data_IF_327952156126
#
_entry.id   IF_327952156126
#
_cell.length_a   1.000
_cell.length_b   1.000
_cell.length_c   1.000
_cell.angle_alpha   90.00
_cell.angle_beta   90.00
_cell.angle_gamma   90.00
#
_symmetry.space_group_name_H-M   'P 1'
#
loop_
_entity.id
_entity.type
_entity.pdbx_description
1 polymer ?
#
# COMPACT_ATOMS: atom_id res chain seq x y z
N UNK A 1 -17.66 10.28 34.97
CA UNK A 1 -16.30 9.45 35.08
C UNK A 1 -16.30 8.20 34.46
N UNK A 2 -17.36 7.16 34.64
CA UNK A 2 -17.45 5.66 34.01
C UNK A 2 -16.59 5.49 32.81
N UNK A 3 -17.31 5.88 32.01
CA UNK A 3 -17.07 6.08 30.74
C UNK A 3 -15.74 5.68 29.88
N UNK A 4 -14.67 6.88 30.49
CA UNK A 4 -13.51 7.00 29.93
C UNK A 4 -12.46 6.05 30.67
N UNK A 5 -12.76 5.09 31.63
CA UNK A 5 -12.21 4.11 32.16
C UNK A 5 -11.94 2.36 31.66
N UNK A 6 -13.49 2.74 30.68
CA UNK A 6 -13.94 1.32 29.55
C UNK A 6 -13.07 1.69 28.81
N UNK A 7 -12.72 2.58 28.02
CA UNK A 7 -12.09 3.20 26.77
C UNK A 7 -10.86 3.18 26.50
N UNK A 8 -9.99 3.20 27.80
CA UNK A 8 -8.69 2.62 27.89
C UNK A 8 -8.09 1.40 28.40
N UNK A 9 -8.91 1.14 28.08
CA UNK A 9 -8.77 -1.17 28.53
C UNK A 9 -8.84 -2.00 26.99
N UNK A 10 -9.18 -1.53 25.84
CA UNK A 10 -9.74 -1.49 24.62
C UNK A 10 -8.48 -1.47 23.79
N UNK A 11 -7.39 -0.79 24.00
CA UNK A 11 -6.44 -0.21 22.85
C UNK A 11 -5.55 -1.11 22.98
N UNK A 12 -4.89 -1.66 22.33
CA UNK A 12 -3.34 -2.03 22.16
C UNK A 12 -2.29 -1.03 21.96
N UNK A 13 -1.70 -0.60 23.07
CA UNK A 13 -0.84 0.60 23.01
C UNK A 13 -0.59 0.33 21.58
N UNK A 14 0.10 1.57 20.97
CA UNK A 14 1.13 1.50 20.10
C UNK A 14 2.40 0.97 19.75
N UNK A 15 2.68 0.80 20.99
CA UNK A 15 4.38 0.10 20.75
C UNK A 15 4.31 -1.36 20.54
N UNK A 16 3.24 -1.99 21.09
CA UNK A 16 3.44 -3.44 20.39
C UNK A 16 3.26 -3.36 19.03
N UNK A 17 1.90 -3.18 18.46
CA UNK A 17 2.13 -3.19 17.06
C UNK A 17 3.16 -3.17 16.02
N UNK A 18 4.06 -1.88 16.62
CA UNK A 18 5.45 -1.60 15.96
C UNK A 18 6.63 -2.69 16.21
N UNK A 19 6.65 -3.33 17.42
CA UNK A 19 7.55 -4.00 17.94
C UNK A 19 7.38 -5.14 17.28
N UNK A 20 5.96 -5.56 16.68
CA UNK A 20 5.89 -6.74 15.81
C UNK A 20 6.55 -6.42 14.70
N UNK A 21 5.53 -5.29 13.88
CA UNK A 21 6.59 -5.50 12.66
C UNK A 21 8.19 -4.94 12.50
N UNK A 22 8.89 -4.10 13.56
CA UNK A 22 10.28 -4.60 13.61
C UNK A 22 11.00 -6.11 14.13
N UNK A 23 9.96 -6.89 14.84
CA UNK A 23 10.97 -7.99 15.05
C UNK A 23 10.45 -9.25 13.55
N UNK A 24 9.65 -8.45 12.67
CA UNK A 24 9.71 -9.05 11.34
C UNK A 24 10.58 -8.75 10.51
N UNK A 25 11.42 -7.81 9.95
CA UNK A 25 12.13 -7.32 9.25
C UNK A 25 13.67 -8.00 9.62
N UNK A 26 13.82 -8.31 11.27
CA UNK A 26 15.02 -9.39 11.72
C UNK A 26 14.71 -10.91 11.25
N UNK A 27 13.65 -11.45 11.06
CA UNK A 27 13.77 -13.05 10.88
C UNK A 27 13.74 -13.37 9.17
N UNK A 28 13.70 -12.41 8.17
CA UNK A 28 14.11 -12.67 6.97
C UNK A 28 15.31 -12.72 7.01
N UNK A 29 16.15 -12.69 7.66
CA UNK A 29 17.74 -12.82 7.69
C UNK A 29 18.38 -13.96 8.35
N UNK A 30 17.58 -14.67 9.02
CA UNK A 30 18.36 -15.64 9.49
C UNK A 30 17.36 -17.18 9.68
N UNK A 31 17.65 -17.37 8.31
CA UNK A 31 16.96 -19.34 7.90
C UNK A 31 17.73 -19.48 6.86
N UNK A 32 19.04 -19.57 6.43
CA UNK A 32 19.87 -20.74 6.17
C UNK A 32 20.18 -21.82 7.28
N UNK A 33 19.66 -23.10 6.33
CA UNK A 33 19.64 -24.18 7.11
C UNK A 33 18.75 -25.23 7.70
N UNK A 34 18.08 -25.65 6.73
CA UNK A 34 16.87 -26.66 6.94
C UNK A 34 17.25 -27.28 5.86
N UNK A 35 18.64 -28.70 6.10
CA UNK A 35 18.20 -30.15 5.18
C UNK A 35 17.10 -30.48 4.91
N UNK A 36 17.00 -31.01 3.54
CA UNK A 36 15.78 -31.88 3.23
C UNK A 36 16.37 -32.86 2.33
N UNK A 37 16.69 -33.36 1.73
CA UNK A 37 16.66 -35.03 1.93
C UNK A 37 16.55 -34.96 0.29
N UNK A 38 17.60 -35.97 -0.13
CA UNK A 38 17.61 -36.79 -1.57
C UNK A 38 16.24 -37.13 -2.63
N UNK A 39 15.73 -36.85 -3.22
CA UNK A 39 15.14 -38.13 -4.21
C UNK A 39 15.83 -37.73 -5.93
N UNK A 40 16.49 -38.40 -6.64
CA UNK A 40 17.08 -38.55 -7.87
C UNK A 40 15.58 -39.22 -8.38
N UNK A 41 15.27 -39.47 -9.76
CA UNK A 41 15.54 -39.99 -11.31
C UNK A 41 15.77 -39.33 -12.38
N UNK A 42 16.76 -39.95 -12.97
CA UNK A 42 16.84 -40.23 -14.48
C UNK A 42 16.61 -39.60 -15.71
N UNK A 43 17.31 -39.08 -15.96
CA UNK A 43 17.52 -38.85 -17.61
C UNK A 43 15.94 -39.07 -18.55
N UNK A 44 15.83 -37.78 -19.48
CA UNK A 44 15.57 -37.92 -20.63
C UNK A 44 16.52 -36.93 -21.40
N UNK A 45 17.33 -37.33 -22.59
CA UNK A 45 17.95 -36.51 -23.40
C UNK A 45 16.66 -35.88 -24.58
N UNK A 46 16.74 -34.45 -24.35
CA UNK A 46 16.01 -33.89 -25.38
C UNK A 46 17.14 -32.61 -25.67
N UNK A 47 16.72 -33.09 -27.28
CA UNK A 47 17.28 -31.84 -28.57
C UNK A 47 17.33 -30.37 -27.67
N UNK A 48 17.78 -29.55 -27.81
CA UNK A 48 17.83 -28.40 -27.06
C UNK A 48 17.30 -27.25 -28.37
N UNK A 49 15.80 -27.40 -27.90
CA UNK A 49 14.84 -26.28 -29.01
C UNK A 49 15.33 -24.86 -28.43
N UNK A 50 16.27 -24.10 -29.17
CA UNK A 50 16.24 -22.89 -28.81
C UNK A 50 14.93 -21.85 -28.90
N UNK A 51 14.55 -22.24 -27.69
CA UNK A 51 13.45 -21.66 -27.21
C UNK A 51 14.06 -19.86 -26.15
N UNK A 52 13.45 -18.79 -26.80
CA UNK A 52 13.68 -17.53 -26.05
C UNK A 52 14.24 -17.80 -24.36
N UNK A 53 15.13 -17.52 -23.98
CA UNK A 53 15.62 -17.83 -22.70
C UNK A 53 14.98 -17.42 -22.05
N UNK A 54 14.37 -18.32 -21.40
CA UNK A 54 13.20 -18.46 -20.15
C UNK A 54 13.65 -17.79 -18.70
N UNK A 55 12.77 -16.75 -18.57
CA UNK A 55 13.16 -16.27 -16.97
C UNK A 55 13.71 -17.36 -16.23
N UNK A 56 14.72 -17.01 -15.78
CA UNK A 56 15.45 -17.60 -14.43
C UNK A 56 14.49 -18.04 -13.21
N UNK A 57 14.38 -19.53 -13.12
CA UNK A 57 13.44 -19.71 -11.92
C UNK A 57 13.90 -18.53 -10.42
N UNK A 58 14.72 -18.26 -10.20
CA UNK A 58 15.57 -17.20 -8.98
C UNK A 58 15.15 -16.01 -9.12
N UNK A 59 14.63 -15.76 -10.61
CA UNK A 59 14.47 -14.02 -10.74
C UNK A 59 12.82 -13.47 -10.33
N UNK A 60 12.62 -13.47 -9.75
CA UNK A 60 10.96 -12.45 -9.93
C UNK A 60 10.41 -12.03 -11.44
N UNK A 61 9.01 -12.07 -11.44
CA UNK A 61 8.93 -11.14 -12.60
C UNK A 61 9.04 -10.14 -12.90
N UNK A 62 9.05 -9.20 -12.18
CA UNK A 62 9.31 -7.51 -12.26
C UNK A 62 10.97 -6.99 -12.13
N UNK A 63 11.29 -8.06 -11.57
CA UNK A 63 12.84 -8.33 -11.89
C UNK A 63 13.37 -8.57 -12.87
N UNK A 64 12.82 -9.57 -13.50
CA UNK A 64 13.67 -9.57 -14.80
C UNK A 64 12.25 -8.69 -16.28
N UNK A 65 11.33 -8.12 -15.90
CA UNK A 65 11.08 -7.23 -16.58
C UNK A 65 11.64 -6.27 -16.80
N UNK A 66 12.35 -5.77 -15.53
CA UNK A 66 13.39 -4.57 -15.12
C UNK A 66 14.75 -5.00 -15.95
N UNK A 67 14.90 -6.19 -15.82
CA UNK A 67 16.27 -6.89 -16.24
C UNK A 67 16.13 -6.83 -17.85
N UNK A 68 15.31 -7.12 -18.20
CA UNK A 68 15.02 -7.11 -19.89
C UNK A 68 14.72 -5.81 -20.83
N UNK A 69 14.67 -4.62 -19.98
CA UNK A 69 14.76 -3.18 -20.58
C UNK A 69 16.04 -2.77 -21.38
N UNK A 70 16.90 -3.18 -20.18
CA UNK A 70 18.57 -3.29 -20.51
C UNK A 70 19.22 -4.24 -20.65
N UNK A 71 19.13 -5.20 -20.65
CA UNK A 71 19.88 -6.69 -21.02
C UNK A 71 18.61 -7.70 -22.08
N UNK A 72 19.44 -8.19 -23.07
CA UNK A 72 18.65 -9.24 -23.50
C UNK A 72 18.65 -10.31 -23.13
N UNK A 73 17.48 -11.28 -22.91
CA UNK A 73 17.54 -12.41 -22.03
C UNK A 73 18.84 -13.68 -21.68
N UNK A 74 19.24 -13.65 -23.21
CA UNK A 74 20.28 -14.41 -23.35
C UNK A 74 21.45 -14.39 -22.59
N UNK A 75 21.91 -12.73 -22.91
CA UNK A 75 22.81 -12.11 -21.99
C UNK A 75 22.77 -12.04 -20.67
N UNK A 76 21.22 -12.33 -19.78
CA UNK A 76 20.92 -12.34 -18.46
C UNK A 76 21.60 -13.72 -18.34
N UNK A 77 21.13 -14.74 -18.83
CA UNK A 77 21.28 -15.87 -18.93
C UNK A 77 23.04 -16.16 -18.91
N UNK A 78 23.77 -15.74 -19.89
CA UNK A 78 25.78 -15.73 -19.88
C UNK A 78 25.75 -14.81 -18.35
N UNK A 79 25.17 -13.80 -17.87
CA UNK A 79 26.31 -13.18 -16.77
C UNK A 79 25.90 -14.32 -15.66
N UNK A 80 24.74 -15.25 -15.39
CA UNK A 80 24.67 -15.68 -14.00
C UNK A 80 25.32 -17.07 -14.50
N UNK A 81 25.46 -17.56 -15.32
CA UNK A 81 26.21 -18.89 -15.75
C UNK A 81 28.13 -18.34 -15.04
N UNK A 82 28.67 -17.38 -15.21
CA UNK A 82 29.38 -17.34 -14.88
C UNK A 82 30.32 -17.29 -16.19
N UNK A 83 31.72 -16.26 -16.15
CA UNK A 83 32.52 -15.98 -17.15
C UNK A 83 33.12 -17.33 -17.51
N UNK A 84 33.27 -17.22 -19.13
CA UNK A 84 33.82 -18.31 -19.45
C UNK A 84 35.10 -17.97 -20.12
N UNK A 85 36.53 -17.99 -19.93
CA UNK A 85 37.58 -17.79 -20.25
C UNK A 85 37.90 -18.07 -22.01
N UNK A 86 37.20 -19.11 -21.98
CA UNK A 86 36.89 -19.99 -23.42
C UNK A 86 36.05 -19.13 -24.74
N UNK A 87 35.05 -18.62 -24.37
CA UNK A 87 34.13 -18.05 -24.95
C UNK A 87 34.31 -16.60 -24.87
N UNK A 88 36.17 -16.12 -25.19
CA UNK A 88 36.34 -15.10 -25.18
C UNK A 88 36.67 -14.52 -26.69
N UNK A 89 36.33 -13.40 -27.50
CA UNK A 89 36.63 -13.00 -28.51
C UNK A 89 37.83 -12.78 -28.54
N UNK A 90 38.96 -12.89 -29.65
CA UNK A 90 40.74 -13.03 -29.54
C UNK A 90 41.12 -11.69 -30.42
N UNK A 91 40.99 -10.71 -29.50
CA UNK A 91 41.29 -9.18 -30.26
C UNK A 91 42.76 -9.20 -30.39
N UNK A 92 43.10 -8.93 -29.00
CA UNK A 92 44.78 -8.33 -28.74
C UNK A 92 45.19 -9.90 -29.46
N UNK A 93 44.97 -11.06 -29.40
CA UNK A 93 45.58 -12.45 -30.22
C UNK A 93 45.60 -12.27 -31.69
N UNK A 94 44.44 -12.00 -32.07
CA UNK A 94 44.64 -11.45 -33.78
C UNK A 94 45.38 -10.31 -34.38
N UNK A 95 45.20 -9.41 -33.09
CA UNK A 95 46.46 -8.12 -33.52
C UNK A 95 47.51 -8.81 -33.32
N UNK A 96 48.18 -9.47 -32.68
CA UNK A 96 49.26 -9.64 -31.89
C UNK A 96 49.64 -10.85 -33.41
N UNK A 97 48.91 -11.95 -33.42
CA UNK A 97 49.13 -12.78 -34.97
C UNK A 97 49.51 -11.75 -36.63
N UNK A 98 48.97 -10.65 -36.35
CA UNK A 98 48.77 -9.88 -37.62
C UNK A 98 49.75 -8.99 -37.78
N UNK A 99 50.34 -8.56 -36.27
CA UNK A 99 51.26 -7.71 -36.61
C UNK A 99 52.84 -8.14 -36.02
N UNK A 100 52.87 -9.63 -35.35
CA UNK A 100 54.67 -9.82 -35.53
C UNK A 100 54.00 -11.44 -36.02
N UNK A 101 55.27 -11.16 -36.79
CA UNK A 101 56.11 -12.34 -37.58
C UNK A 101 56.11 -13.30 -36.87
N UNK A 102 55.12 -15.07 -37.44
CA UNK A 102 55.74 -16.00 -36.40
C UNK A 102 57.31 -16.13 -36.84
N UNK A 103 58.18 -16.64 -36.44
CA UNK A 103 59.93 -17.01 -36.54
C UNK A 103 59.95 -18.50 -37.42
N UNK A 104 60.50 -17.93 -37.87
CA UNK A 104 61.03 -18.94 -39.73
C UNK A 104 61.60 -19.99 -38.81
N UNK A 105 61.17 -21.40 -38.77
CA UNK A 105 62.26 -22.41 -38.78
C UNK A 105 63.61 -22.00 -39.57
N UNK A 106 64.77 -22.83 -39.09
CA UNK A 106 65.56 -22.84 -39.59
C UNK A 106 65.21 -23.69 -41.22
N UNK A 107 66.00 -23.34 -42.10
CA UNK A 107 65.62 -24.19 -43.26
C UNK A 107 66.89 -25.48 -43.13
N UNK A 108 66.35 -26.81 -42.83
CA UNK A 108 67.32 -28.07 -42.51
C UNK A 108 67.72 -28.38 -43.73
N UNK A 109 67.08 -28.20 -45.27
CA UNK A 109 67.83 -28.61 -46.43
C UNK A 109 68.80 -27.74 -46.79
N UNK A 110 68.92 -26.51 -46.17
CA UNK A 110 70.04 -25.56 -46.31
C UNK A 110 71.01 -25.21 -45.77
N UNK A 111 71.00 -25.88 -44.24
CA UNK A 111 71.63 -26.35 -43.43
C UNK A 111 72.33 -28.03 -43.51
N UNK A 112 71.44 -28.91 -44.29
CA UNK A 112 72.22 -30.00 -44.99
C UNK A 112 73.01 -29.81 -46.05
N UNK A 113 73.02 -28.69 -46.57
CA UNK A 113 73.79 -28.67 -48.13
C UNK A 113 75.22 -28.38 -47.55
N UNK A 114 74.91 -26.94 -46.45
CA UNK A 114 75.90 -26.08 -46.02
C UNK A 114 76.83 -26.78 -45.04
N UNK A 115 76.12 -28.30 -44.64
CA UNK A 115 77.31 -29.02 -43.65
C UNK A 115 78.15 -29.84 -44.81
N UNK A 116 77.53 -30.18 -45.83
CA UNK A 116 78.06 -30.96 -47.11
C UNK A 116 78.91 -30.60 -47.80
N UNK A 117 78.81 -29.16 -48.04
CA UNK A 117 79.77 -28.20 -48.55
C UNK A 117 81.50 -28.08 -47.29
N UNK A 118 80.54 -27.92 -46.31
CA UNK A 118 81.82 -27.34 -45.29
C UNK A 118 82.59 -28.81 -45.41
N UNK A 119 81.84 -30.12 -45.16
CA UNK A 119 83.20 -31.45 -45.32
C UNK A 119 83.97 -31.97 -46.23
N UNK A 120 82.97 -31.19 -47.86
CA UNK A 120 83.68 -31.41 -48.59
C UNK A 120 85.15 -30.18 -48.80
N UNK A 121 84.96 -28.82 -48.06
CA UNK A 121 85.84 -28.10 -48.03
C UNK A 121 87.01 -28.80 -47.47
N UNK A 122 86.68 -29.56 -46.24
CA UNK A 122 87.89 -30.06 -45.19
C UNK A 122 88.49 -30.81 -45.81
N UNK A 123 87.72 -31.33 -46.41
CA UNK A 123 88.37 -32.74 -47.11
C UNK A 123 89.54 -32.40 -47.85
N UNK A 124 89.24 -31.25 -49.25
CA UNK A 124 90.09 -30.98 -49.95
C UNK A 124 91.05 -30.08 -49.13
N UNK A 125 91.03 -29.52 -48.10
CA UNK A 125 91.82 -28.91 -47.44
C UNK A 125 93.30 -29.87 -47.01
N UNK A 126 93.15 -31.09 -46.61
CA UNK A 126 93.05 -32.59 -45.98
C UNK A 126 94.54 -33.13 -46.97
N UNK A 127 93.85 -33.25 -48.28
CA UNK A 127 94.07 -33.52 -49.25
C UNK A 127 95.39 -32.34 -49.64
N UNK A 128 95.26 -31.46 -49.94
CA UNK A 128 96.15 -30.09 -50.04
C UNK A 128 97.50 -29.77 -49.36
N UNK A 129 96.89 -29.95 -47.62
CA UNK A 129 97.86 -30.18 -46.49
C UNK A 129 98.96 -31.40 -46.97
N UNK A 130 98.72 -32.88 -47.02
CA UNK A 130 99.09 -34.28 -47.39
C UNK A 130 99.96 -33.84 -48.84
N UNK A 131 99.68 -33.17 -49.90
CA UNK A 131 100.48 -32.52 -51.10
C UNK A 131 101.87 -31.91 -50.80
N UNK A 132 101.53 -30.90 -49.98
CA UNK A 132 102.29 -30.13 -49.28
C UNK A 132 103.29 -30.99 -48.62
N UNK A 133 102.89 -31.83 -47.24
CA UNK A 133 103.67 -32.24 -46.29
C UNK A 133 104.61 -33.26 -47.46
N UNK A 134 104.09 -34.03 -48.18
CA UNK A 134 104.77 -35.06 -49.39
C UNK A 134 106.05 -34.07 -49.71
N UNK A 135 105.80 -33.03 -50.20
CA UNK A 135 107.03 -32.06 -51.12
C UNK A 135 107.43 -31.04 -50.24
N UNK A 136 107.82 -31.55 -48.82
CA UNK A 136 108.72 -31.04 -47.73
C UNK A 136 108.23 -29.61 -47.29
N UNK A 137 107.33 -28.93 -48.11
CA UNK A 137 106.80 -27.62 -47.34
C UNK A 137 106.71 -27.54 -45.80
N UNK A 138 107.06 -26.29 -45.14
CA UNK A 138 106.37 -26.82 -43.59
C UNK A 138 104.82 -26.14 -43.78
N UNK A 139 103.54 -26.88 -42.84
CA UNK A 139 102.45 -26.54 -42.94
C UNK A 139 102.15 -25.94 -41.46
N UNK A 140 101.45 -24.81 -41.46
CA UNK A 140 101.33 -24.42 -39.84
C UNK A 140 100.13 -25.38 -39.47
N UNK A 141 100.11 -25.19 -38.27
CA UNK A 141 99.00 -25.78 -37.53
C UNK A 141 97.89 -24.92 -37.26
N UNK A 142 96.80 -25.47 -38.77
CA UNK A 142 95.77 -24.41 -38.66
C UNK A 142 94.65 -24.76 -37.81
N UNK A 143 93.56 -24.08 -36.65
CA UNK A 143 92.78 -24.94 -36.18
C UNK A 143 91.50 -24.46 -36.20
N UNK A 144 91.45 -23.82 -37.43
CA UNK A 144 89.70 -23.36 -38.34
C UNK A 144 89.79 -24.47 -39.66
N UNK A 145 88.48 -25.39 -38.94
CA UNK A 145 87.69 -26.10 -39.81
C UNK A 145 86.36 -25.45 -40.65
N UNK A 146 86.22 -25.41 -41.68
CA UNK A 146 85.11 -25.39 -42.35
C UNK A 146 83.89 -25.42 -41.56
N UNK A 147 84.20 -26.76 -41.43
CA UNK A 147 82.67 -27.86 -40.50
C UNK A 147 82.55 -27.15 -39.23
N UNK A 148 83.51 -26.65 -38.27
CA UNK A 148 83.40 -25.94 -36.79
C UNK A 148 82.92 -24.87 -37.21
N UNK A 149 83.79 -23.90 -37.99
CA UNK A 149 82.71 -22.56 -38.60
C UNK A 149 81.16 -22.94 -38.78
N UNK A 150 81.10 -23.70 -39.48
CA UNK A 150 79.38 -23.72 -40.01
C UNK A 150 78.39 -24.74 -39.13
N UNK A 151 78.97 -25.15 -38.20
CA UNK A 151 78.45 -25.46 -36.62
C UNK A 151 78.04 -24.69 -36.01
N UNK A 152 79.13 -24.17 -35.28
CA UNK A 152 78.96 -22.96 -34.55
C UNK A 152 77.77 -21.87 -34.86
N UNK A 153 77.70 -21.73 -36.54
CA UNK A 153 76.67 -20.44 -37.61
C UNK A 153 75.51 -21.52 -37.32
N UNK A 154 75.31 -22.61 -37.89
CA UNK A 154 73.93 -23.43 -37.55
C UNK A 154 73.77 -23.06 -36.08
N UNK A 155 74.27 -23.75 -34.79
CA UNK A 155 73.81 -23.67 -33.54
C UNK A 155 73.36 -22.07 -33.39
N UNK A 156 74.34 -21.14 -33.50
CA UNK A 156 73.68 -19.55 -33.29
C UNK A 156 72.44 -19.43 -34.15
N UNK A 157 71.80 -19.95 -35.32
CA UNK A 157 70.71 -19.72 -36.48
C UNK A 157 69.70 -20.47 -35.30
N UNK A 158 69.90 -21.57 -34.61
CA UNK A 158 69.04 -22.10 -33.75
C UNK A 158 68.94 -21.57 -32.56
N UNK A 159 70.10 -20.89 -32.08
CA UNK A 159 69.86 -19.97 -30.60
C UNK A 159 68.94 -18.78 -30.83
N UNK A 160 68.84 -18.18 -31.74
CA UNK A 160 68.15 -16.54 -32.74
C UNK A 160 66.62 -17.45 -32.70
N UNK A 161 66.44 -18.76 -33.24
CA UNK A 161 64.87 -18.95 -34.07
C UNK A 161 64.44 -19.09 -32.33
N UNK A 162 65.00 -19.76 -31.32
CA UNK A 162 64.37 -20.39 -30.32
C UNK A 162 64.27 -18.87 -29.29
N UNK A 163 64.99 -18.38 -29.29
CA UNK A 163 64.60 -17.31 -28.66
C UNK A 163 63.57 -16.34 -29.16
N UNK A 164 63.68 -16.09 -30.58
CA UNK A 164 62.61 -15.52 -31.20
C UNK A 164 61.36 -16.03 -30.66
N UNK A 165 61.28 -17.07 -31.02
CA UNK A 165 60.25 -18.48 -30.64
C UNK A 165 59.46 -17.62 -29.31
N UNK A 166 60.54 -18.18 -28.37
CA UNK A 166 60.04 -17.76 -27.15
C UNK A 166 59.45 -16.28 -26.71
N UNK A 167 60.03 -15.68 -27.07
CA UNK A 167 59.53 -14.03 -27.54
C UNK A 167 58.21 -14.26 -28.28
N UNK A 168 57.74 -14.94 -28.74
CA UNK A 168 56.91 -14.88 -30.04
C UNK A 168 55.54 -15.38 -29.16
N UNK A 169 55.76 -16.69 -28.57
CA UNK A 169 54.98 -17.50 -27.79
C UNK A 169 54.62 -16.45 -26.28
N UNK A 170 55.86 -15.83 -25.54
CA UNK A 170 55.23 -15.38 -24.71
C UNK A 170 54.40 -13.96 -25.25
N UNK A 171 54.47 -13.35 -25.84
CA UNK A 171 54.13 -12.02 -26.42
C UNK A 171 52.26 -12.46 -26.59
N UNK A 172 52.37 -14.03 -27.69
CA UNK A 172 50.88 -14.58 -27.67
C UNK A 172 50.04 -14.82 -26.63
N UNK A 173 50.78 -15.62 -25.20
CA UNK A 173 50.26 -16.07 -24.46
C UNK A 173 50.02 -14.41 -23.67
N UNK A 174 50.44 -13.50 -23.23
CA UNK A 174 50.18 -12.05 -22.69
C UNK A 174 48.97 -11.77 -23.73
N UNK A 175 49.19 -11.66 -24.77
CA UNK A 175 47.74 -11.51 -26.05
C UNK A 175 46.36 -12.10 -25.31
N UNK A 176 46.81 -13.10 -24.85
CA UNK A 176 45.33 -14.36 -25.04
C UNK A 176 45.20 -13.59 -23.00
N UNK A 177 46.37 -13.37 -22.35
CA UNK A 177 45.68 -13.35 -20.61
C UNK A 177 45.33 -11.37 -21.19
N UNK A 178 44.96 -10.60 -22.05
CA UNK A 178 44.78 -9.34 -22.04
C UNK A 178 43.54 -9.58 -22.81
N UNK A 179 42.84 -10.53 -23.50
CA UNK A 179 41.74 -10.65 -23.97
C UNK A 179 40.90 -11.14 -23.28
N UNK A 180 41.19 -12.18 -22.24
CA UNK A 180 40.75 -12.86 -21.11
C UNK A 180 40.48 -11.87 -20.07
N UNK A 181 41.35 -10.62 -19.90
CA UNK A 181 41.34 -9.69 -18.62
C UNK A 181 40.45 -8.90 -19.06
N UNK A 182 40.24 -8.35 -20.37
CA UNK A 182 39.64 -7.34 -20.92
C UNK A 182 37.91 -7.79 -20.95
N UNK A 183 37.60 -8.83 -21.39
CA UNK A 183 36.21 -9.52 -21.39
C UNK A 183 35.88 -10.03 -19.19
N UNK A 184 36.54 -10.17 -19.17
CA UNK A 184 36.22 -10.42 -17.55
C UNK A 184 36.34 -9.13 -17.32
N UNK A 185 36.68 -8.02 -17.24
CA UNK A 185 36.57 -6.81 -16.48
C UNK A 185 34.85 -6.35 -17.43
N UNK A 186 34.94 -6.44 -18.82
CA UNK A 186 33.48 -6.09 -18.90
C UNK A 186 32.10 -7.19 -18.32
N UNK A 187 32.19 -8.39 -18.29
CA UNK A 187 31.39 -9.07 -17.94
C UNK A 187 31.39 -8.81 -16.54
N UNK A 188 32.00 -8.46 -15.89
CA UNK A 188 32.17 -8.13 -14.06
C UNK A 188 31.28 -6.66 -14.33
N UNK A 189 31.66 -5.78 -14.84
CA UNK A 189 30.74 -4.66 -15.24
C UNK A 189 29.57 -4.66 -15.07
N UNK A 190 29.00 -5.71 -16.29
CA UNK A 190 27.75 -5.83 -16.69
C UNK A 190 27.13 -6.87 -16.15
N UNK A 191 27.83 -7.32 -15.49
CA UNK A 191 27.01 -8.57 -14.19
C UNK A 191 26.51 -7.56 -12.97
N UNK A 192 27.42 -6.22 -12.66
CA UNK A 192 27.07 -5.37 -11.46
C UNK A 192 26.11 -4.62 -12.11
N UNK A 193 26.22 -4.26 -12.99
CA UNK A 193 25.17 -3.23 -13.90
C UNK A 193 23.85 -4.36 -13.39
N UNK A 194 23.53 -5.72 -14.17
CA UNK A 194 22.16 -6.12 -14.32
C UNK A 194 22.32 -6.23 -12.56
N UNK A 195 22.87 -6.35 -11.49
CA UNK A 195 22.70 -6.71 -10.06
C UNK A 195 21.83 -5.46 -9.65
N UNK A 196 22.34 -3.92 -9.94
CA UNK A 196 22.15 -2.65 -9.64
C UNK A 196 20.59 -2.57 -10.29
N UNK A 197 20.52 -3.07 -11.28
CA UNK A 197 18.92 -2.94 -11.55
C UNK A 197 18.34 -3.83 -10.72
N UNK A 198 18.37 -4.97 -11.04
CA UNK A 198 17.50 -5.77 -9.95
C UNK A 198 17.15 -5.75 -8.67
N UNK A 199 18.53 -5.32 -7.97
CA UNK A 199 18.13 -4.24 -6.26
C UNK A 199 17.15 -3.44 -6.73
N UNK A 200 17.49 -2.08 -7.87
CA UNK A 200 16.49 -0.98 -7.85
C UNK A 200 14.94 -1.18 -7.75
N UNK A 201 14.83 -3.00 -8.67
CA UNK A 201 13.41 -3.00 -9.15
C UNK A 201 12.77 -3.74 -7.55
N UNK A 202 13.88 -4.41 -7.31
CA UNK A 202 13.25 -5.07 -5.78
C UNK A 202 12.67 -3.39 -4.71
N UNK A 203 13.93 -2.41 -4.67
CA UNK A 203 13.39 -1.44 -3.88
C UNK A 203 12.34 -0.58 -3.97
N UNK A 204 12.20 -0.60 -5.51
CA UNK A 204 10.95 0.15 -6.18
C UNK A 204 9.55 -0.90 -5.53
N UNK A 205 9.54 -2.24 -5.62
CA UNK A 205 8.81 -2.84 -5.45
C UNK A 205 8.60 -2.23 -3.63
N UNK A 206 9.33 -2.98 -2.53
CA UNK A 206 9.22 -2.33 -1.60
C UNK A 206 8.34 -1.13 -1.27
N UNK A 207 8.98 -0.22 -1.82
CA UNK A 207 8.25 1.11 -1.27
C UNK A 207 6.90 1.53 -2.37
N UNK A 208 6.33 0.88 -2.99
CA UNK A 208 4.69 0.75 -3.37
C UNK A 208 4.69 -0.01 -2.00
N UNK A 209 5.14 -1.38 -2.00
CA UNK A 209 4.23 -1.99 -1.46
C UNK A 209 4.16 -1.57 0.30
N UNK A 210 5.18 -0.59 0.77
CA UNK A 210 4.91 0.09 2.46
C UNK A 210 3.72 1.67 1.83
N UNK A 211 4.20 1.98 0.35
CA UNK A 211 3.05 3.25 0.28
C UNK A 211 1.36 2.76 0.19
N UNK A 212 1.22 1.60 -0.46
CA UNK A 212 0.25 0.66 -0.73
C UNK A 212 -0.63 0.21 1.14
N UNK A 213 0.11 -0.33 1.68
CA UNK A 213 -0.31 -0.52 3.21
C UNK A 213 -0.20 0.59 3.96
N UNK A 214 0.34 1.84 3.83
CA UNK A 214 0.21 3.25 4.35
C UNK A 214 -1.51 3.63 3.97
N UNK A 215 -1.31 4.00 2.54
CA UNK A 215 -2.79 4.19 2.38
C UNK A 215 -4.08 3.57 3.08
N UNK A 216 -3.95 1.93 2.74
CA UNK A 216 -4.91 0.62 3.33
C UNK A 216 -5.17 1.38 4.66
N UNK A 217 -4.19 1.43 5.72
CA UNK A 217 -4.10 1.63 6.70
C UNK A 217 -5.10 3.50 7.91
N UNK A 218 -4.35 4.27 6.70
CA UNK A 218 -5.11 5.75 6.75
C UNK A 218 -6.21 5.51 6.23
N UNK A 219 -6.93 4.88 5.26
CA UNK A 219 -8.40 4.63 4.48
C UNK A 219 -8.75 3.97 5.87
N UNK A 220 -8.54 2.91 6.62
CA UNK A 220 -8.79 2.09 7.86
C UNK A 220 -9.46 2.59 9.11
N UNK A 221 -8.03 3.88 8.98
CA UNK A 221 -8.79 4.90 10.09
C UNK A 221 -9.81 6.05 9.78
N UNK A 222 -9.62 6.50 8.65
CA UNK A 222 -10.75 7.41 8.19
C UNK A 222 -12.56 6.63 8.41
N UNK A 223 -12.51 5.34 8.15
CA UNK A 223 -13.23 4.66 8.27
C UNK A 223 -14.11 4.59 9.92
N UNK A 224 -13.20 4.50 10.50
CA UNK A 224 -13.15 4.11 12.12
C UNK A 224 -13.34 5.47 12.45
N UNK A 225 -12.92 6.55 12.36
CA UNK A 225 -13.67 7.90 12.71
C UNK A 225 -14.82 8.29 12.40
N UNK A 226 -14.83 8.04 10.89
CA UNK A 226 -16.42 8.23 10.75
C UNK A 226 -17.58 7.46 11.08
N UNK A 227 -17.03 6.44 11.65
CA UNK A 227 -18.01 5.50 12.31
C UNK A 227 -18.23 5.84 13.56
N UNK A 228 -17.21 6.44 14.82
CA UNK A 228 -16.95 6.75 15.87
C UNK A 228 -17.78 8.01 16.05
N UNK A 229 -17.71 9.31 14.82
CA UNK A 229 -18.63 10.44 14.90
C UNK A 229 -20.20 10.52 14.39
N UNK A 230 -20.63 8.61 13.67
CA UNK A 230 -21.82 8.34 13.79
C UNK A 230 -22.62 7.77 14.75
N UNK A 231 -21.37 7.28 15.71
CA UNK A 231 -21.90 6.75 17.26
C UNK A 231 -22.05 7.89 18.29
N UNK A 232 -21.18 8.80 18.13
CA UNK A 232 -21.40 10.26 18.45
C UNK A 232 -22.60 11.06 18.43
N UNK A 233 -22.98 11.41 16.99
CA UNK A 233 -24.09 11.73 16.79
C UNK A 233 -25.10 11.36 17.06
N UNK A 234 -25.77 9.70 17.30
CA UNK A 234 -26.49 8.91 18.07
C UNK A 234 -26.54 9.32 19.80
N UNK A 235 -25.25 9.07 19.80
CA UNK A 235 -25.42 9.18 21.28
C UNK A 235 -26.21 11.02 22.12
N UNK A 236 -25.85 11.90 21.28
CA UNK A 236 -26.15 13.18 21.28
C UNK A 236 -27.10 13.18 21.04
N UNK A 237 -27.68 12.85 20.06
CA UNK A 237 -29.74 13.13 19.77
C UNK A 237 -30.39 12.32 20.62
N UNK A 238 -30.01 11.27 21.13
CA UNK A 238 -30.73 10.34 22.43
C UNK A 238 -30.59 11.11 23.55
N UNK A 239 -29.69 11.96 24.03
CA UNK A 239 -29.36 12.63 25.00
C UNK A 239 -30.04 13.99 25.19
N UNK A 240 -29.99 14.88 23.77
CA UNK A 240 -31.20 15.48 23.37
C UNK A 240 -32.84 15.62 23.34
N UNK A 241 -33.02 14.33 23.12
CA UNK A 241 -34.73 13.50 23.18
C UNK A 241 -34.85 13.46 24.80
N UNK A 242 -33.91 13.11 25.50
CA UNK A 242 -34.22 12.68 26.65
C UNK A 242 -34.45 13.85 27.58
N UNK A 243 -33.33 15.06 27.43
CA UNK A 243 -33.61 16.41 27.75
C UNK A 243 -34.84 17.30 27.45
N UNK A 244 -35.25 17.06 26.18
CA UNK A 244 -36.49 17.45 25.79
C UNK A 244 -37.56 17.07 26.35
N UNK A 245 -37.74 15.13 26.92
CA UNK A 245 -38.66 14.89 27.34
C UNK A 245 -38.63 14.95 29.16
N UNK A 246 -37.69 15.57 29.74
CA UNK A 246 -37.46 15.87 30.78
C UNK A 246 -38.19 17.93 30.92
N UNK A 247 -37.88 18.17 29.72
CA UNK A 247 -38.41 19.42 30.01
C UNK A 247 -39.69 19.81 29.94
N UNK A 248 -40.51 18.29 28.94
CA UNK A 248 -42.04 18.53 28.56
C UNK A 248 -42.48 18.05 30.00
N UNK A 249 -42.41 17.27 30.50
CA UNK A 249 -42.72 16.53 31.68
C UNK A 249 -42.56 17.90 33.04
N UNK A 250 -41.66 18.55 32.88
CA UNK A 250 -41.58 20.00 34.00
C UNK A 250 -42.31 20.67 33.62
N UNK A 251 -42.86 20.90 32.57
CA UNK A 251 -43.96 22.12 32.00
C UNK A 251 -45.00 21.91 32.03
N UNK A 252 -45.64 20.23 32.08
CA UNK A 252 -46.99 20.01 32.52
C UNK A 252 -46.98 20.01 34.03
N UNK A 253 -45.98 19.45 34.93
CA UNK A 253 -46.27 20.03 35.89
C UNK A 253 -46.70 20.96 36.72
N UNK A 254 -45.38 22.26 35.90
CA UNK A 254 -45.93 23.66 36.13
C UNK A 254 -47.17 23.93 35.82
N UNK A 255 -47.78 23.57 34.72
CA UNK A 255 -49.09 24.25 34.30
C UNK A 255 -49.87 23.42 35.34
N UNK A 256 -49.64 22.03 35.99
CA UNK A 256 -50.48 21.70 37.00
C UNK A 256 -51.00 22.25 38.25
N UNK A 257 -49.43 22.72 38.62
CA UNK A 257 -48.98 23.65 39.88
C UNK A 257 -50.42 24.80 39.75
N UNK A 258 -50.04 25.49 38.51
CA UNK A 258 -50.70 26.83 38.59
C UNK A 258 -52.52 26.58 38.32
N UNK A 259 -52.13 25.63 37.44
CA UNK A 259 -54.04 25.50 37.78
C UNK A 259 -54.83 24.68 38.73
N UNK A 260 -53.93 24.53 40.02
CA UNK A 260 -54.43 24.00 41.60
C UNK A 260 -54.21 25.37 42.13
N UNK A 261 -53.40 26.19 42.45
CA UNK A 261 -53.10 27.49 42.99
C UNK A 261 -53.73 28.76 42.30
N UNK A 262 -55.05 28.41 41.11
CA UNK A 262 -55.87 29.40 41.07
C UNK A 262 -57.35 29.45 41.34
N UNK A 263 -57.09 28.33 42.57
CA UNK A 263 -58.43 27.96 43.27
C UNK A 263 -58.96 29.47 44.25
N UNK A 264 -58.10 30.06 44.42
CA UNK A 264 -58.56 31.21 45.44
C UNK A 264 -58.51 32.77 44.89
N UNK A 265 -59.77 33.78 44.25
CA UNK A 265 -59.66 35.15 44.55
C UNK A 265 -60.47 35.56 43.21
N UNK A 266 -60.54 34.74 42.21
CA UNK A 266 -61.82 35.14 41.15
C UNK A 266 -63.15 35.43 40.94
N UNK A 267 -63.74 36.32 42.03
CA UNK A 267 -65.31 36.19 42.20
C UNK A 267 -65.08 37.47 40.72
N UNK A 268 -64.63 37.99 39.37
CA UNK A 268 -65.34 39.15 38.24
C UNK A 268 -66.20 38.03 37.60
N UNK A 269 -67.31 38.57 37.07
CA UNK A 269 -67.90 38.30 36.13
C UNK A 269 -67.63 38.90 34.73
N UNK A 270 -67.53 37.60 33.58
CA UNK A 270 -67.11 37.96 32.71
C UNK A 270 -68.37 38.05 31.20
N UNK A 271 -68.43 38.52 30.40
CA UNK A 271 -69.21 38.36 29.55
C UNK A 271 -68.78 37.63 28.20
N UNK A 272 -69.69 36.53 28.23
CA UNK A 272 -69.43 35.37 26.80
C UNK A 272 -70.48 35.83 25.86
N UNK A 273 -70.40 36.16 24.67
CA UNK A 273 -71.11 36.41 23.63
C UNK A 273 -71.44 34.95 22.53
N UNK A 274 -72.57 34.46 22.25
CA UNK A 274 -72.72 33.76 21.41
C UNK A 274 -73.19 34.56 19.97
N UNK A 275 -72.56 34.73 18.79
CA UNK A 275 -72.64 34.99 17.78
C UNK A 275 -73.67 34.38 16.85
N UNK A 276 -74.41 32.68 17.38
CA UNK A 276 -75.36 32.73 16.69
C UNK A 276 -76.69 33.15 17.26
N UNK A 277 -76.50 33.08 18.27
CA UNK A 277 -78.01 33.82 19.22
C UNK A 277 -78.35 35.40 18.90
N UNK A 278 -76.87 36.10 19.28
CA UNK A 278 -77.08 37.44 19.68
C UNK A 278 -77.42 37.25 20.77
N UNK A 279 -76.79 36.65 21.89
CA UNK A 279 -76.94 36.47 23.10
C UNK A 279 -75.58 36.45 24.70
N UNK A 280 -75.53 37.17 25.17
CA UNK A 280 -74.49 37.51 26.13
C UNK A 280 -74.71 36.78 27.25
N UNK A 281 -73.82 35.95 27.52
CA UNK A 281 -74.09 34.98 28.93
C UNK A 281 -73.35 35.52 30.01
N UNK A 282 -73.25 35.90 30.93
CA UNK A 282 -72.33 36.70 32.02
C UNK A 282 -72.23 35.40 32.94
N UNK A 283 -70.92 34.82 33.17
CA UNK A 283 -70.34 34.19 34.42
C UNK A 283 -69.18 34.20 34.86
N UNK A 284 -69.57 33.89 36.59
CA UNK A 284 -67.58 34.25 37.08
C UNK A 284 -66.56 33.70 36.59
N UNK A 285 -65.62 33.99 36.76
CA UNK A 285 -64.37 33.56 35.99
C UNK A 285 -63.86 32.28 36.68
N UNK A 286 -64.14 32.20 37.68
CA UNK A 286 -63.90 30.90 38.29
C UNK A 286 -64.57 29.41 38.40
N UNK A 287 -66.44 30.22 37.85
CA UNK A 287 -66.75 28.60 37.34
C UNK A 287 -66.51 28.46 36.05
N UNK A 288 -66.36 29.32 35.48
CA UNK A 288 -65.86 29.26 33.76
C UNK A 288 -64.16 28.18 33.75
N UNK A 289 -63.39 28.69 34.76
CA UNK A 289 -62.58 27.94 34.55
C UNK A 289 -62.32 26.63 35.42
N UNK A 290 -63.61 26.42 36.33
CA UNK A 290 -63.59 25.06 36.81
C UNK A 290 -64.57 24.22 36.14
N UNK A 291 -65.32 24.89 34.90
CA UNK A 291 -66.12 24.23 34.54
C UNK A 291 -65.88 24.27 32.53
N UNK A 292 -64.81 24.54 32.03
CA UNK A 292 -63.92 24.98 30.50
C UNK A 292 -64.12 23.30 30.49
N UNK A 293 -62.99 22.08 31.24
CA UNK A 293 -62.89 21.45 30.76
C UNK A 293 -63.70 20.28 30.46
N UNK A 294 -64.95 20.35 31.02
CA UNK A 294 -66.14 19.78 31.10
C UNK A 294 -66.56 20.41 29.61
N UNK A 295 -67.05 21.42 29.53
CA UNK A 295 -67.50 22.13 28.34
C UNK A 295 -66.72 21.56 26.91
N UNK A 296 -65.33 21.58 27.03
CA UNK A 296 -64.12 20.83 25.84
C UNK A 296 -64.68 19.58 25.42
N UNK A 297 -64.82 18.53 26.61
CA UNK A 297 -65.30 17.37 26.26
C UNK A 297 -66.43 17.54 25.36
N UNK A 298 -67.31 18.04 25.62
CA UNK A 298 -69.22 18.43 24.76
C UNK A 298 -68.48 18.67 23.49
N UNK A 299 -67.65 19.84 23.22
CA UNK A 299 -67.19 20.15 22.34
C UNK A 299 -66.86 18.71 21.29
N UNK A 300 -65.81 17.99 21.92
CA UNK A 300 -65.53 16.44 21.88
C UNK A 300 -66.12 15.89 21.01
N UNK A 301 -67.85 15.71 21.68
CA UNK A 301 -68.66 14.91 21.57
C UNK A 301 -69.67 15.86 19.82
N UNK A 302 -69.79 17.03 20.01
CA UNK A 302 -70.96 17.49 19.14
C UNK A 302 -69.81 17.90 18.10
N UNK A 303 -69.03 18.84 17.86
CA UNK A 303 -68.06 19.74 16.74
C UNK A 303 -67.42 18.17 16.12
N UNK A 304 -66.41 17.25 16.71
CA UNK A 304 -65.93 16.77 16.45
C UNK A 304 -66.64 15.16 15.77
N UNK A 305 -67.76 15.22 15.52
CA UNK A 305 -68.34 13.99 15.15
C UNK A 305 -68.17 13.05 13.47
N UNK A 306 -66.78 13.95 12.91
CA UNK A 306 -66.69 13.34 11.79
C UNK A 306 -65.34 13.17 11.77
N UNK A 307 -64.23 13.43 12.04
CA UNK A 307 -62.98 13.75 11.79
C UNK A 307 -62.01 12.84 12.47
N UNK A 308 -61.24 11.82 12.24
CA UNK A 308 -60.05 11.08 13.54
C UNK A 308 -58.91 12.04 13.63
N UNK A 309 -58.67 12.24 12.56
CA UNK A 309 -57.21 13.22 12.01
C UNK A 309 -57.11 14.51 12.91
N UNK A 310 -58.28 15.09 13.39
CA UNK A 310 -58.49 16.11 14.16
C UNK A 310 -58.82 15.84 15.47
N UNK A 311 -59.19 14.98 16.01
CA UNK A 311 -59.27 13.89 17.32
C UNK A 311 -57.77 14.04 18.14
N UNK A 312 -56.77 13.41 16.95
CA UNK A 312 -55.44 13.55 17.06
C UNK A 312 -54.64 14.57 17.70
N UNK A 313 -55.25 15.75 16.91
CA UNK A 313 -54.60 17.55 16.89
C UNK A 313 -54.74 17.43 18.37
N UNK A 314 -55.95 17.31 18.78
CA UNK A 314 -57.12 18.01 20.34
C UNK A 314 -56.27 16.95 21.07
N UNK A 315 -55.97 16.08 21.45
CA UNK A 315 -55.08 15.50 22.72
C UNK A 315 -53.56 16.06 22.88
N UNK A 316 -53.45 16.37 21.58
CA UNK A 316 -52.03 17.41 22.02
C UNK A 316 -51.88 18.54 22.42
N UNK A 317 -53.15 19.62 22.37
CA UNK A 317 -53.24 20.70 23.13
C UNK A 317 -52.73 20.58 24.79
N UNK A 318 -52.43 21.60 25.44
CA UNK A 318 -51.79 22.08 26.09
C UNK A 318 -53.07 22.73 26.95
N UNK A 319 -53.00 22.79 28.16
CA UNK A 319 -54.52 23.06 29.38
C UNK A 319 -54.87 24.51 28.42
N UNK A 320 -53.78 25.66 28.51
CA UNK A 320 -53.70 26.92 27.97
C UNK A 320 -54.89 27.12 26.84
N UNK A 321 -54.00 26.02 25.70
CA UNK A 321 -54.67 26.37 24.30
C UNK A 321 -55.99 25.34 24.67
N UNK A 322 -56.43 24.88 24.88
CA UNK A 322 -57.78 23.89 25.50
C UNK A 322 -58.66 25.21 25.91
N UNK A 323 -58.37 26.20 26.49
CA UNK A 323 -58.77 27.17 27.07
C UNK A 323 -59.71 28.32 25.90
N UNK A 324 -58.51 28.42 25.47
CA UNK A 324 -58.55 29.53 24.20
C UNK A 324 -59.62 29.00 23.44
N UNK A 325 -59.00 27.87 22.83
CA UNK A 325 -60.10 27.16 21.91
C UNK A 325 -61.87 26.73 22.77
N UNK A 326 -62.04 26.30 23.61
CA UNK A 326 -63.07 27.22 23.86
C UNK A 326 -63.71 27.84 24.19
N UNK A 327 -63.06 29.13 24.10
CA UNK A 327 -63.30 30.46 24.21
C UNK A 327 -63.97 30.87 22.64
N UNK A 328 -63.06 30.57 21.47
CA UNK A 328 -63.11 30.10 20.32
C UNK A 328 -64.67 29.61 19.77
N UNK A 329 -64.98 28.27 20.15
CA UNK A 329 -65.94 27.45 19.74
C UNK A 329 -67.10 26.93 20.70
N UNK A 330 -67.10 27.29 21.85
CA UNK A 330 -67.87 26.90 22.38
C UNK A 330 -69.51 27.30 21.86
N UNK A 331 -69.93 28.11 21.02
CA UNK A 331 -70.85 28.92 20.44
C UNK A 331 -71.80 27.38 19.35
N UNK A 332 -70.34 26.87 18.86
CA UNK A 332 -70.86 25.62 17.59
C UNK A 332 -71.05 24.68 18.03
N UNK A 333 -71.34 24.21 19.53
CA UNK A 333 -71.83 23.12 20.06
C UNK A 333 -72.76 23.55 21.15
N UNK A 334 -74.10 22.90 20.54
CA UNK A 334 -75.64 23.15 21.43
C UNK A 334 -75.31 22.56 22.70
N UNK A 335 -74.70 21.87 22.95
CA UNK A 335 -74.08 20.83 24.40
C UNK A 335 -73.59 21.95 25.29
N UNK A 336 -72.25 22.56 24.64
CA UNK A 336 -71.69 23.66 25.23
C UNK A 336 -72.45 24.69 25.59
N UNK A 337 -73.60 25.77 24.52
CA UNK A 337 -74.23 26.64 24.95
C UNK A 337 -75.58 26.20 25.69
N UNK A 338 -75.72 24.96 25.89
CA UNK A 338 -76.93 24.52 27.01
C UNK A 338 -76.14 24.75 28.72
N UNK A 339 -74.94 24.32 28.73
CA UNK A 339 -74.19 24.20 29.79
C UNK A 339 -74.11 25.53 30.25
N UNK A 340 -73.60 26.50 29.16
CA UNK A 340 -73.42 28.33 29.22
C UNK A 340 -74.57 28.72 30.12
N UNK A 341 -75.26 28.55 29.38
CA UNK A 341 -76.84 28.85 29.74
C UNK A 341 -77.67 28.62 31.18
N UNK A 342 -77.29 27.38 31.19
CA UNK A 342 -77.78 26.80 32.30
C UNK A 342 -76.95 27.61 33.38
N UNK A 343 -75.38 27.94 33.45
CA UNK A 343 -74.79 28.00 34.58
C UNK A 343 -74.78 29.90 34.67
N UNK A 344 -75.22 30.50 33.63
CA UNK A 344 -75.38 31.91 33.59
C UNK A 344 -75.68 32.66 34.54
N UNK A 345 -75.88 33.66 35.05
CA UNK A 345 -76.61 34.38 36.07
C UNK A 345 -77.64 34.81 35.50
N UNK A 346 -78.41 34.39 35.69
CA UNK A 346 -80.39 35.71 34.84
C UNK A 346 -79.78 37.20 35.15
N UNK A 347 -79.99 37.68 34.47
CA UNK A 347 -79.88 39.37 35.22
C UNK A 347 -81.02 39.70 35.65
N UNK A 348 -82.41 38.73 35.63
CA UNK A 348 -83.66 39.35 36.58
C UNK A 348 -84.01 38.23 37.56
N UNK A 349 -82.87 37.22 38.26
CA UNK A 349 -83.32 36.71 39.60
C UNK A 349 -82.03 37.18 40.82
N UNK A 350 -82.45 38.04 41.37
CA UNK A 350 -81.86 38.93 42.73
C UNK A 350 -81.22 37.73 43.33
N UNK A 351 -80.06 37.96 44.16
CA UNK A 351 -79.46 37.14 45.13
C UNK A 351 -80.26 36.14 46.01
N UNK A 352 -80.33 34.79 45.70
CA UNK A 352 -80.19 33.84 46.85
C UNK A 352 -80.42 32.07 46.11
N UNK A 353 -80.71 32.36 45.25
CA UNK A 353 -80.69 30.62 44.62
C UNK A 353 -79.72 29.35 44.23
N UNK A 354 -79.23 30.35 43.99
CA UNK A 354 -77.47 29.86 42.70
C UNK A 354 -76.37 29.17 43.48
N UNK A 355 -75.91 29.50 44.53
CA UNK A 355 -75.02 28.56 44.80
C UNK A 355 -75.14 27.13 45.54
N UNK A 356 -76.54 26.74 45.95
CA UNK A 356 -77.01 25.33 46.89
C UNK A 356 -77.59 24.60 44.99
N UNK A 357 -77.51 25.39 44.02
CA UNK A 357 -77.53 24.14 43.21
C UNK A 357 -76.66 24.25 42.27
N UNK A 358 -75.71 25.17 42.00
CA UNK A 358 -73.91 24.33 41.28
C UNK A 358 -73.31 23.56 41.84
N UNK A 359 -73.61 23.39 43.21
CA UNK A 359 -72.84 22.37 44.21
C UNK A 359 -73.55 20.73 44.41
N UNK A 360 -74.67 21.48 43.81
CA UNK A 360 -75.80 19.60 43.77
C UNK A 360 -75.33 19.18 42.17
N UNK A 361 -75.68 19.88 41.17
CA UNK A 361 -75.49 19.46 39.74
C UNK A 361 -74.31 18.59 39.38
N UNK A 362 -72.64 19.90 39.80
CA UNK A 362 -71.34 19.40 39.38
C UNK A 362 -71.30 18.68 40.57
N UNK A 363 -71.72 17.35 40.15
CA UNK A 363 -71.19 16.27 40.84
C UNK A 363 -69.96 16.07 42.01
N UNK A 364 -69.98 16.32 43.14
CA UNK A 364 -68.59 15.88 44.44
C UNK A 364 -69.12 14.38 44.64
#
# INVERSE_FOLDING_TARGET
MVLMDYLKKATPTDADVLAKMENQQNNTAKNEDAESTMLKPETSAVVPNVSAAARPDWMSEEEWNAATQYYSPERISQLYKGFDPNSVEPFYQTLYKTTRRNPTIPDEKRIQAANNIASAADGLRLIVQGIAGAKGAYIPEDKTSAMRNNDAYVQRLRDIYKADRDKYDSGLYQSVLTDIEMARQGYNRDRSGLLGVIQNAARMKNQRDIANAKNALDLQKWQSDQDWRKVQAKATEEYREKQLGIARMNADANVQRAIKSSTGKDNQTEPYYDPNTGTTYHLKKNVFKTIYPRIFKELENDVFKGDPSEKQKYKALSPSERMNYVLAHWPESPSAVRLMKELSISVDEGEKKNENQVSKKIGW
#
